data_IF_647131234171
#
_entry.id   IF_647131234171
#
_cell.length_a   1.000
_cell.length_b   1.000
_cell.length_c   1.000
_cell.angle_alpha   90.00
_cell.angle_beta   90.00
_cell.angle_gamma   90.00
#
_symmetry.space_group_name_H-M   'P 1'
#
loop_
_entity.id
_entity.type
_entity.pdbx_description
1 polymer ?
#
# COMPACT_ATOMS: atom_id res chain seq x y z
N UNK A 1 -9.73 5.05 -1.82
CA UNK A 1 -9.95 4.35 -0.96
C UNK A 1 -9.22 3.77 0.33
N UNK A 2 -9.48 3.51 1.76
CA UNK A 2 -8.91 2.96 3.04
C UNK A 2 -8.71 1.49 3.07
N UNK A 3 -7.62 0.93 3.49
CA UNK A 3 -7.25 -0.09 3.80
C UNK A 3 -6.98 -0.32 5.13
N UNK A 4 -7.75 -1.63 6.29
CA UNK A 4 -7.32 -1.55 7.78
C UNK A 4 -6.61 -2.58 7.56
N UNK A 5 -5.27 -2.57 8.09
CA UNK A 5 -4.58 -4.59 8.25
C UNK A 5 -4.67 -5.09 9.58
N UNK A 6 -5.26 -4.33 10.61
CA UNK A 6 -5.39 -5.17 11.81
C UNK A 6 -5.85 -6.23 11.86
N UNK A 7 -5.47 -7.17 12.52
CA UNK A 7 -6.03 -8.16 13.02
C UNK A 7 -5.40 -9.51 11.38
N UNK A 8 -5.03 -8.82 10.30
CA UNK A 8 -4.32 -9.23 8.96
C UNK A 8 -3.18 -9.88 9.16
N UNK A 9 -2.82 -11.04 8.66
CA UNK A 9 -1.33 -11.69 8.45
C UNK A 9 -0.98 -11.15 7.37
N UNK A 10 0.49 -10.83 7.42
CA UNK A 10 1.32 -9.96 6.29
C UNK A 10 1.07 -10.39 5.02
N UNK A 11 1.20 -12.34 4.46
CA UNK A 11 0.29 -12.45 3.23
C UNK A 11 -0.63 -11.89 2.41
N UNK A 12 -2.14 -12.23 3.39
CA UNK A 12 -3.10 -11.20 3.43
C UNK A 12 -3.58 -9.99 3.15
N UNK A 13 -2.80 -8.93 4.27
CA UNK A 13 -2.57 -7.83 3.78
C UNK A 13 -1.65 -7.44 2.06
N UNK A 14 -0.92 -7.97 2.11
CA UNK A 14 0.07 -8.02 1.13
C UNK A 14 -0.94 -7.84 -0.32
N UNK A 15 -0.92 -9.27 0.08
CA UNK A 15 -2.11 -9.79 -1.61
C UNK A 15 -3.59 -8.80 -1.81
N UNK A 16 -3.89 -8.25 -1.01
CA UNK A 16 -5.17 -7.69 -1.13
C UNK A 16 -4.14 -6.13 -1.34
N UNK A 17 -3.61 -5.77 -0.65
CA UNK A 17 -2.91 -4.01 -1.33
C UNK A 17 -2.72 -4.45 -3.16
N UNK A 18 -1.84 -5.65 -2.95
CA UNK A 18 -1.11 -5.69 -4.69
C UNK A 18 -2.54 -5.53 -5.45
N UNK A 19 -3.69 -6.85 -5.05
CA UNK A 19 -4.88 -6.61 -6.20
C UNK A 19 -5.40 -5.81 -6.37
N UNK A 20 -5.99 -4.63 -5.21
CA UNK A 20 -6.43 -3.35 -5.71
C UNK A 20 -5.41 -2.66 -6.41
N UNK A 21 -4.31 -2.50 -6.32
CA UNK A 21 -3.32 -1.38 -6.84
C UNK A 21 -3.16 -1.60 -8.33
N UNK A 22 -2.95 -3.13 -8.78
CA UNK A 22 -2.80 -3.72 -9.80
C UNK A 22 -4.26 -3.21 -10.92
N UNK A 23 -5.15 -3.69 -10.28
CA UNK A 23 -6.83 -3.60 -11.23
C UNK A 23 -7.00 -2.65 -11.49
N UNK A 24 -6.49 -1.49 -10.54
CA UNK A 24 -7.05 -0.13 -10.54
C UNK A 24 -6.29 0.77 -10.97
N UNK A 25 -4.81 0.35 -11.27
CA UNK A 25 -3.81 0.99 -12.22
C UNK A 25 -4.16 0.51 -13.99
N UNK A 26 -4.65 -0.07 -13.92
CA UNK A 26 -4.94 -0.67 -15.42
C UNK A 26 -6.34 0.20 -15.69
N UNK A 27 -7.03 1.12 -15.06
CA UNK A 27 -8.38 1.59 -15.52
C UNK A 27 -7.87 3.44 -15.44
N UNK A 28 -6.73 3.07 -14.89
CA UNK A 28 -6.53 4.95 -14.34
C UNK A 28 -5.56 5.38 -13.21
N UNK A 29 -5.79 6.50 -12.70
CA UNK A 29 -4.65 6.71 -11.92
C UNK A 29 -5.40 6.79 -10.32
N UNK A 30 -4.54 5.69 -9.50
CA UNK A 30 -5.07 5.60 -8.35
C UNK A 30 -4.44 5.53 -6.87
N UNK A 31 -5.08 5.84 -5.75
CA UNK A 31 -4.65 6.10 -4.76
C UNK A 31 -5.07 5.39 -3.85
N UNK A 32 -4.00 4.58 -2.84
CA UNK A 32 -4.48 3.83 -1.84
C UNK A 32 -4.36 4.72 -0.22
N UNK A 33 -5.11 4.40 0.60
CA UNK A 33 -4.81 4.73 1.68
C UNK A 33 -4.57 3.36 2.68
N UNK A 34 -3.74 2.84 3.49
CA UNK A 34 -3.28 1.63 4.03
C UNK A 34 -3.32 1.97 5.65
N UNK A 35 -3.64 1.36 6.14
CA UNK A 35 -3.01 1.65 8.31
C UNK A 35 -2.71 0.02 8.31
N UNK A 36 -1.35 0.56 8.67
CA UNK A 36 -0.29 -0.99 9.01
C UNK A 36 -0.03 -0.98 10.33
N UNK A 37 -0.67 -0.70 11.23
CA UNK A 37 -0.86 -0.03 12.75
C UNK A 37 0.87 -0.16 13.28
N UNK A 38 1.21 0.84 12.75
CA UNK A 38 2.89 1.53 13.12
C UNK A 38 3.58 -0.05 13.00
N UNK A 39 3.79 -0.77 12.16
CA UNK A 39 4.65 -2.21 11.86
C UNK A 39 5.55 -1.71 10.86
N UNK A 40 6.79 -1.46 11.44
CA UNK A 40 7.55 -1.24 10.03
C UNK A 40 7.71 -2.09 9.30
N UNK A 41 8.21 -3.25 9.84
CA UNK A 41 7.82 -5.18 9.08
C UNK A 41 6.81 -5.02 7.56
N UNK A 42 5.67 -4.31 8.17
CA UNK A 42 4.69 -4.36 7.19
C UNK A 42 4.79 -3.36 6.19
N UNK A 43 4.81 -2.13 6.37
CA UNK A 43 5.68 -1.25 5.54
C UNK A 43 6.92 -1.24 5.14
N UNK A 44 7.56 -1.96 5.46
CA UNK A 44 9.02 -2.17 4.61
C UNK A 44 8.76 -3.48 3.62
N UNK A 45 7.83 -4.63 3.59
CA UNK A 45 7.39 -5.57 2.79
C UNK A 45 6.15 -4.67 1.36
N UNK A 46 5.41 -3.73 1.99
CA UNK A 46 4.76 -3.18 0.96
C UNK A 46 5.49 -2.30 0.38
N UNK A 47 6.42 -1.78 0.70
CA UNK A 47 7.99 -1.04 0.14
C UNK A 47 8.21 -1.75 -0.62
N UNK A 48 9.01 -2.95 -0.65
CA UNK A 48 9.79 -4.24 -1.46
C UNK A 48 9.50 -5.04 -2.59
N UNK A 49 8.09 -5.80 -1.83
CA UNK A 49 7.03 -6.45 -2.73
C UNK A 49 6.13 -5.89 -3.85
N UNK A 50 6.06 -4.79 -3.19
CA UNK A 50 4.76 -4.27 -4.24
C UNK A 50 4.87 -2.74 -4.96
N UNK A 51 5.39 -1.79 -4.23
CA UNK A 51 5.95 -0.83 -4.72
C UNK A 51 7.14 -0.39 -5.79
N UNK A 52 8.21 -1.06 -4.91
CA UNK A 52 9.24 -1.17 -5.86
C UNK A 52 9.07 -2.11 -7.37
N UNK A 53 8.07 -3.03 -6.53
CA UNK A 53 8.10 -4.13 -8.17
C UNK A 53 7.43 -3.62 -9.23
N UNK A 54 6.25 -2.68 -8.59
CA UNK A 54 5.33 -2.71 -9.52
C UNK A 54 5.82 -0.98 -10.15
N UNK A 55 6.40 -0.13 -9.57
CA UNK A 55 6.73 1.22 -9.97
C UNK A 55 5.75 2.32 -9.40
N UNK A 56 4.77 1.93 -8.22
CA UNK A 56 3.81 2.85 -7.81
C UNK A 56 4.54 3.55 -6.38
N UNK A 57 4.51 4.81 -6.48
CA UNK A 57 4.99 5.58 -5.46
C UNK A 57 4.52 5.58 -3.99
N UNK A 58 5.06 6.46 -2.72
CA UNK A 58 4.63 5.79 -2.02
C UNK A 58 4.97 7.07 -1.02
N UNK A 59 4.28 6.92 0.11
CA UNK A 59 4.63 8.14 1.53
C UNK A 59 4.12 7.71 2.61
N UNK A 60 4.95 8.12 3.85
CA UNK A 60 4.68 7.59 4.71
C UNK A 60 4.44 8.96 5.69
N UNK A 61 3.48 9.31 6.20
CA UNK A 61 3.45 10.80 7.02
C UNK A 61 4.08 10.81 8.36
N UNK A 62 4.90 11.74 8.79
CA UNK A 62 5.59 11.87 10.23
C UNK A 62 4.76 12.26 11.08
N UNK A 63 3.77 12.61 11.39
CA UNK A 63 2.28 12.53 12.40
C UNK A 63 1.98 11.47 12.63
N UNK A 64 1.81 10.61 11.53
CA UNK A 64 1.14 9.67 11.86
C UNK A 64 1.88 8.15 11.21
N UNK A 65 3.08 7.58 11.30
CA UNK A 65 3.65 6.51 10.83
C UNK A 65 2.77 5.02 11.03
N UNK A 66 1.64 4.94 11.22
CA UNK A 66 1.07 4.02 11.08
C UNK A 66 0.36 3.81 10.03
N UNK A 67 -0.05 4.42 8.95
CA UNK A 67 0.24 4.58 7.58
C UNK A 67 0.79 4.77 6.65
N UNK A 68 0.16 4.15 5.63
CA UNK A 68 1.40 4.53 4.58
C UNK A 68 0.17 4.72 3.13
N UNK A 69 0.78 5.62 2.08
CA UNK A 69 -0.21 5.81 1.30
C UNK A 69 0.21 5.18 -0.41
N UNK A 70 -0.07 4.59 -1.10
CA UNK A 70 0.34 4.00 -2.21
C UNK A 70 -0.40 4.90 -3.31
N UNK A 71 0.54 5.16 -4.63
CA UNK A 71 -0.16 6.00 -5.76
C UNK A 71 0.78 5.79 -6.77
N UNK A 72 -0.08 5.53 -7.83
CA UNK A 72 0.27 6.00 -8.87
C UNK A 72 -0.79 6.73 -9.86
N UNK A 73 -0.06 7.09 -10.92
CA UNK A 73 -0.42 8.28 -11.58
C UNK A 73 -0.64 7.58 -13.63
N UNK A 74 -1.37 7.63 -13.69
CA UNK A 74 -1.46 7.25 -15.13
C UNK A 74 -1.35 8.55 -16.01
N UNK A 75 0.22 7.99 -17.14
CA UNK A 75 0.26 9.19 -17.85
C UNK A 75 -0.68 8.94 -19.26
#
# INVERSE_FOLDING_TARGET
MKIDLHGKTHPEGLELIEEYMLLNSLKGSVSLHVITGNSPIMQKKIIDQICSKHGFSYYIPSHNPGEIFIQYEKL
#
